data_IF_032235241156
#
_entry.id   IF_032235241156
#
_cell.length_a   1.000
_cell.length_b   1.000
_cell.length_c   1.000
_cell.angle_alpha   90.00
_cell.angle_beta   90.00
_cell.angle_gamma   90.00
#
_symmetry.space_group_name_H-M   'P 1'
#
loop_
_entity.id
_entity.type
_entity.pdbx_description
1 polymer ?
#
# COMPACT_ATOMS: atom_id res chain seq x y z
N UNK A 1 -53.03 9.02 4.40
CA UNK A 1 -52.07 8.17 4.18
C UNK A 1 -51.01 7.81 3.07
N UNK A 2 -51.23 8.41 2.60
CA UNK A 2 -49.32 8.44 0.93
C UNK A 2 -48.43 9.08 1.06
N UNK A 3 -49.05 10.63 1.66
CA UNK A 3 -47.43 11.27 2.08
C UNK A 3 -47.10 10.98 3.51
N UNK A 4 -47.25 10.18 4.33
CA UNK A 4 -46.70 9.21 5.46
C UNK A 4 -46.10 8.39 4.63
N UNK A 5 -46.40 7.42 4.01
CA UNK A 5 -45.62 7.06 3.33
C UNK A 5 -44.78 7.03 2.62
N UNK A 6 -44.44 7.75 2.19
CA UNK A 6 -43.81 8.91 1.08
C UNK A 6 -42.42 9.33 1.97
N UNK A 7 -43.03 9.55 3.48
CA UNK A 7 -41.70 10.37 4.71
C UNK A 7 -40.86 9.06 4.89
N UNK A 8 -41.77 7.97 5.36
CA UNK A 8 -41.06 6.93 5.58
C UNK A 8 -40.09 6.21 4.83
N UNK A 9 -40.13 6.17 3.61
CA UNK A 9 -38.87 5.79 2.66
C UNK A 9 -38.36 6.32 2.19
N UNK A 10 -38.17 7.88 2.35
CA UNK A 10 -37.19 8.94 2.49
C UNK A 10 -36.32 8.86 3.62
N UNK A 11 -36.86 8.50 4.75
CA UNK A 11 -35.92 8.48 6.39
C UNK A 11 -35.16 6.95 5.86
N UNK A 12 -35.51 6.28 5.62
CA UNK A 12 -35.04 4.89 5.49
C UNK A 12 -33.98 4.76 4.21
N UNK A 13 -33.84 5.63 3.18
CA UNK A 13 -32.86 5.48 2.65
C UNK A 13 -31.99 6.84 2.95
N UNK A 14 -32.24 7.61 3.58
CA UNK A 14 -31.93 8.47 3.71
C UNK A 14 -30.40 7.93 5.18
N UNK A 15 -31.08 7.14 6.21
CA UNK A 15 -30.55 6.04 7.40
C UNK A 15 -29.63 4.87 6.86
N UNK A 16 -30.30 4.23 5.32
CA UNK A 16 -29.22 3.55 4.64
C UNK A 16 -28.19 4.48 3.90
N UNK A 17 -28.32 5.43 3.37
CA UNK A 17 -27.42 5.91 2.36
C UNK A 17 -26.07 6.38 3.48
N UNK A 18 -26.48 6.96 4.72
CA UNK A 18 -25.64 7.46 6.29
C UNK A 18 -24.78 6.00 6.56
N UNK A 19 -25.68 5.28 6.41
CA UNK A 19 -24.86 3.83 7.05
C UNK A 19 -24.01 2.84 5.94
N UNK A 20 -24.31 3.28 5.14
CA UNK A 20 -23.01 2.92 3.72
C UNK A 20 -22.16 3.75 3.80
N UNK A 21 -22.04 4.90 3.80
CA UNK A 21 -21.27 6.29 3.74
C UNK A 21 -20.88 6.25 5.09
N UNK A 22 -21.16 5.50 6.08
CA UNK A 22 -20.50 5.31 7.71
C UNK A 22 -20.35 3.72 8.04
N UNK A 23 -19.37 3.20 7.08
CA UNK A 23 -19.38 2.09 7.06
C UNK A 23 -17.93 1.67 8.56
N UNK A 24 -17.65 1.78 9.45
CA UNK A 24 -16.78 1.94 10.10
C UNK A 24 -15.76 0.54 9.79
N UNK A 25 -16.76 -0.51 9.93
CA UNK A 25 -16.62 -2.17 9.91
C UNK A 25 -14.77 -2.39 9.20
N UNK A 26 -14.74 -2.03 8.24
CA UNK A 26 -13.76 -1.75 7.02
C UNK A 26 -12.36 -1.28 7.77
N UNK A 27 -12.66 -0.03 8.68
CA UNK A 27 -11.42 0.97 9.22
C UNK A 27 -11.42 0.25 10.90
N UNK A 28 -12.38 -0.69 11.21
CA UNK A 28 -11.68 -1.34 12.63
C UNK A 28 -11.12 -2.32 12.44
N UNK A 29 -11.56 -3.55 11.03
CA UNK A 29 -10.79 -4.51 10.83
C UNK A 29 -9.17 -4.17 10.57
N UNK A 30 -9.02 -3.05 9.48
CA UNK A 30 -7.75 -2.54 9.09
C UNK A 30 -6.95 -2.17 10.66
N UNK A 31 -6.96 -1.85 11.78
CA UNK A 31 -6.82 -1.50 12.91
C UNK A 31 -6.56 -2.73 13.73
N UNK A 32 -7.54 -3.62 13.98
CA UNK A 32 -6.89 -5.00 14.42
C UNK A 32 -5.92 -5.63 13.64
N UNK A 33 -5.80 -5.51 12.70
CA UNK A 33 -4.81 -6.42 11.55
C UNK A 33 -3.87 -5.64 11.83
N UNK A 34 -3.91 -4.24 11.90
CA UNK A 34 -2.79 -3.61 12.37
C UNK A 34 -2.08 -3.66 13.70
N UNK A 35 -2.55 -3.84 14.85
CA UNK A 35 -2.29 -4.23 16.31
C UNK A 35 -1.18 -5.69 16.47
N UNK A 36 -2.17 -6.61 15.22
CA UNK A 36 -1.16 -7.87 15.34
C UNK A 36 -0.09 -8.18 15.11
N UNK A 37 0.17 -6.95 13.72
CA UNK A 37 1.68 -7.40 13.12
C UNK A 37 2.45 -6.24 13.76
N UNK A 38 1.85 -5.60 15.06
CA UNK A 38 2.71 -4.84 16.21
C UNK A 38 3.37 -3.44 15.48
N UNK A 39 3.32 -2.41 15.70
CA UNK A 39 4.34 -1.55 15.39
C UNK A 39 5.67 -1.30 15.46
N UNK A 40 6.55 -1.54 14.82
CA UNK A 40 7.96 -1.74 14.88
C UNK A 40 8.51 -2.95 14.13
N UNK A 41 7.59 -3.87 13.47
CA UNK A 41 7.28 -5.15 12.84
C UNK A 41 9.08 -5.01 11.37
N UNK A 42 9.37 -6.10 11.39
CA UNK A 42 10.66 -5.61 9.53
C UNK A 42 9.67 -6.40 8.61
N UNK A 43 8.94 -5.74 7.25
CA UNK A 43 9.16 -6.37 6.36
C UNK A 43 9.72 -6.23 5.19
N UNK A 44 10.45 -7.85 4.74
CA UNK A 44 11.24 -7.56 3.65
C UNK A 44 10.34 -7.86 2.18
N UNK A 45 10.04 -7.12 1.51
CA UNK A 45 9.51 -6.83 -0.22
C UNK A 45 10.31 -7.22 -0.88
N UNK A 46 9.93 -8.55 -2.20
CA UNK A 46 10.68 -9.69 -2.68
C UNK A 46 10.33 -9.07 -4.00
N UNK A 47 11.09 -8.25 -4.88
CA UNK A 47 10.82 -7.85 -6.26
C UNK A 47 11.41 -8.13 -7.19
N UNK A 48 11.10 -8.60 -8.74
CA UNK A 48 11.99 -9.19 -9.82
C UNK A 48 12.57 -8.00 -10.62
N UNK A 49 11.95 -7.11 -10.55
CA UNK A 49 12.70 -6.03 -11.51
C UNK A 49 12.73 -4.63 -10.74
N UNK A 50 13.29 -3.48 -11.19
CA UNK A 50 12.75 -2.05 -11.06
C UNK A 50 11.35 -1.88 -11.45
N UNK A 51 10.70 -0.72 -10.68
CA UNK A 51 9.55 -0.57 -11.30
C UNK A 51 8.48 -1.00 -10.66
N UNK A 52 8.34 -2.58 -9.81
CA UNK A 52 8.08 -3.81 -9.77
C UNK A 52 6.88 -2.68 -8.02
N UNK A 53 7.78 -2.01 -7.45
CA UNK A 53 7.57 -1.60 -6.22
C UNK A 53 6.18 0.04 -6.09
N UNK A 54 6.90 0.48 -7.55
CA UNK A 54 5.81 2.03 -7.71
C UNK A 54 4.48 1.20 -8.94
N UNK A 55 4.84 0.20 -9.25
CA UNK A 55 3.77 0.09 -10.51
C UNK A 55 2.42 -0.90 -9.35
N UNK A 56 3.13 -2.27 -9.19
CA UNK A 56 2.56 -2.55 -8.52
C UNK A 56 2.08 -3.09 -6.46
N UNK A 57 3.23 -2.22 -6.08
CA UNK A 57 3.46 -2.48 -4.51
C UNK A 57 3.02 -1.44 -4.01
N UNK A 58 3.22 0.04 -5.02
CA UNK A 58 3.11 1.38 -3.94
C UNK A 58 1.96 1.12 -2.83
N UNK A 59 0.73 0.70 -3.12
CA UNK A 59 -0.23 0.39 -2.07
C UNK A 59 0.18 0.19 -1.11
N UNK A 60 0.58 -1.00 -0.96
CA UNK A 60 1.38 -1.87 0.09
C UNK A 60 2.22 -1.04 0.97
N UNK A 61 3.47 -0.83 0.48
CA UNK A 61 4.28 0.09 0.83
C UNK A 61 3.85 1.12 1.57
N UNK A 62 2.81 2.02 1.20
CA UNK A 62 2.62 2.51 2.00
C UNK A 62 1.42 2.39 2.65
N UNK A 63 0.54 1.26 2.95
CA UNK A 63 0.33 0.44 3.95
C UNK A 63 1.27 0.54 5.21
N UNK A 64 2.32 -0.29 4.77
CA UNK A 64 2.89 -0.49 5.90
C UNK A 64 3.64 0.25 6.52
N UNK A 65 3.58 1.46 6.02
CA UNK A 65 4.00 2.60 6.69
C UNK A 65 3.21 3.65 7.43
N UNK A 66 2.08 3.44 6.98
CA UNK A 66 0.98 3.89 7.83
C UNK A 66 1.22 2.60 9.52
N UNK A 67 1.63 1.48 9.30
CA UNK A 67 1.31 0.82 9.80
C UNK A 67 2.30 0.82 10.93
N UNK A 68 4.11 1.67 10.55
CA UNK A 68 5.12 1.60 11.23
C UNK A 68 6.15 0.43 11.29
N UNK A 69 5.72 -0.19 10.03
CA UNK A 69 6.27 -1.30 9.60
C UNK A 69 8.05 -0.73 9.10
N UNK A 70 9.15 -1.49 9.55
CA UNK A 70 10.25 -1.40 8.58
C UNK A 70 10.49 -2.19 7.71
N UNK A 71 10.06 -1.34 6.44
CA UNK A 71 10.19 -2.00 4.85
C UNK A 71 11.72 -1.78 4.48
N UNK A 72 11.72 -3.76 4.05
CA UNK A 72 13.34 -3.18 3.39
C UNK A 72 13.08 -4.32 1.97
N UNK A 73 13.79 -3.70 0.63
CA UNK A 73 13.06 -4.13 -0.32
C UNK A 73 14.69 -5.12 -1.30
N UNK A 74 14.37 -6.03 -1.54
CA UNK A 74 14.95 -6.74 -1.99
C UNK A 74 14.80 -7.35 -3.67
N UNK A 75 15.38 -6.55 -4.74
CA UNK A 75 15.40 -6.62 -6.10
C UNK A 75 16.39 -7.82 -6.64
N UNK A 76 15.52 -8.88 -7.36
CA UNK A 76 16.63 -10.19 -8.27
C UNK A 76 16.95 -9.71 -9.21
N UNK A 77 16.94 -8.32 -9.89
CA UNK A 77 17.23 -7.94 -10.97
C UNK A 77 18.02 -6.65 -11.43
N UNK A 78 18.74 -6.22 -12.37
CA UNK A 78 18.87 -4.62 -12.78
C UNK A 78 18.18 -4.00 -13.75
N UNK A 79 17.27 -5.17 -14.51
CA UNK A 79 16.73 -4.80 -15.25
C UNK A 79 17.06 -4.40 -16.55
N UNK A 80 18.39 -5.17 -16.99
CA UNK A 80 19.12 -4.56 -17.82
C UNK A 80 19.03 -5.01 -19.46
N UNK A 81 18.13 -5.15 -19.90
CA UNK A 81 17.03 -5.84 -20.94
C UNK A 81 17.68 -5.14 -22.24
N UNK A 82 17.37 -3.72 -21.99
CA UNK A 82 17.96 -2.58 -23.18
C UNK A 82 19.22 -1.84 -22.59
N UNK A 83 20.40 -2.73 -21.70
CA UNK A 83 21.07 -1.74 -21.26
C UNK A 83 21.68 -1.15 -20.21
N UNK A 84 20.26 -0.89 -19.73
CA UNK A 84 19.77 0.54 -18.90
C UNK A 84 19.71 0.20 -17.31
N UNK A 85 20.55 -1.09 -17.26
CA UNK A 85 20.54 -1.19 -15.62
C UNK A 85 20.75 -0.21 -14.73
N UNK A 86 22.46 0.29 -15.23
CA UNK A 86 22.38 1.35 -14.40
C UNK A 86 22.08 2.30 -13.84
N UNK A 87 20.75 2.83 -14.81
CA UNK A 87 19.75 4.19 -14.61
C UNK A 87 18.71 3.50 -14.20
N UNK A 88 18.35 2.14 -13.96
CA UNK A 88 17.20 1.83 -13.61
C UNK A 88 17.25 1.24 -12.00
N UNK A 89 18.41 1.02 -11.99
CA UNK A 89 19.05 0.81 -10.25
C UNK A 89 18.82 2.34 -9.58
N UNK A 90 19.40 3.25 -10.06
CA UNK A 90 18.92 4.54 -9.39
C UNK A 90 17.32 5.17 -9.17
N UNK A 91 16.85 4.97 -10.33
CA UNK A 91 15.29 5.30 -10.38
C UNK A 91 15.05 4.41 -9.20
N UNK A 92 15.20 2.96 -8.91
CA UNK A 92 14.56 2.19 -8.38
C UNK A 92 15.03 2.42 -6.70
N UNK A 93 16.26 3.07 -6.47
CA UNK A 93 16.52 3.60 -5.23
C UNK A 93 15.58 5.25 -4.96
N UNK A 94 15.92 5.90 -5.94
CA UNK A 94 14.90 7.13 -5.90
C UNK A 94 13.26 7.35 -5.29
N UNK A 95 12.81 6.06 -6.46
CA UNK A 95 11.36 5.74 -6.29
C UNK A 95 11.05 4.90 -4.95
N UNK A 96 11.94 4.53 -4.14
CA UNK A 96 12.02 3.79 -2.69
C UNK A 96 12.24 4.90 -1.84
N UNK A 97 12.94 6.19 -2.01
CA UNK A 97 13.56 6.98 -1.58
C UNK A 97 11.68 7.97 -0.87
N UNK A 98 11.11 8.01 -2.27
CA UNK A 98 9.72 8.68 -2.54
C UNK A 98 8.78 7.65 -1.79
N UNK A 99 8.86 6.40 -1.66
CA UNK A 99 7.94 5.81 -0.94
C UNK A 99 8.17 5.50 0.34
N UNK A 100 8.99 6.24 1.18
CA UNK A 100 9.97 6.24 2.44
C UNK A 100 10.56 4.70 2.68
N UNK A 101 11.09 4.27 2.14
CA UNK A 101 12.15 3.33 2.18
C UNK A 101 13.26 3.73 1.91
N UNK A 102 14.11 3.79 3.16
CA UNK A 102 15.51 4.21 2.64
C UNK A 102 16.75 3.43 2.40
N UNK A 103 17.63 4.37 1.06
CA UNK A 103 18.35 3.51 0.04
C UNK A 103 19.12 2.53 1.24
N UNK A 104 19.45 2.55 2.34
CA UNK A 104 20.23 1.59 3.62
C UNK A 104 19.23 0.74 3.26
N UNK A 105 17.95 0.14 3.24
CA UNK A 105 16.93 -0.92 3.00
C UNK A 105 16.87 -1.57 1.51
N UNK A 106 17.42 -1.09 0.78
CA UNK A 106 17.00 -1.46 -0.04
C UNK A 106 18.50 -1.95 -0.68
N UNK A 107 18.42 -2.97 -1.58
CA UNK A 107 19.15 -4.39 -2.16
C UNK A 107 18.92 -4.75 -3.28
N UNK A 108 20.08 -4.91 -4.20
CA UNK A 108 19.71 -5.15 -5.54
C UNK A 108 20.47 -6.18 -5.72
N UNK A 109 20.26 -7.55 -6.39
CA UNK A 109 21.16 -8.41 -6.81
C UNK A 109 21.04 -8.09 -8.27
N UNK A 110 22.42 -8.27 -8.91
CA UNK A 110 22.71 -8.05 -10.34
C UNK A 110 23.95 -9.70 -10.27
N UNK A 111 23.49 -10.46 -10.66
CA UNK A 111 24.19 -11.97 -11.10
C UNK A 111 24.36 -11.43 -12.94
N UNK A 112 25.39 -11.39 -13.12
CA UNK A 112 25.95 -11.20 -14.97
C UNK A 112 26.03 -12.40 -15.56
#
# INVERSE_FOLDING_TARGET
>A
MEAVCILCLAVVIIIWGFFWVWDPSERMKSQEQAGLLGGGSRTLMVIAHPDDEAMFFAPTVLGLARLRHRVFLLCFSAGNYYNQGEIRKKELLQSCDVLGIPPSSVMIIDNR
#
